data_IF_566348327346
#
_entry.id   IF_566348327346
#
_cell.length_a   1.000
_cell.length_b   1.000
_cell.length_c   1.000
_cell.angle_alpha   90.00
_cell.angle_beta   90.00
_cell.angle_gamma   90.00
#
_symmetry.space_group_name_H-M   'P 1'
#
loop_
_entity.id
_entity.type
_entity.pdbx_description
1 polymer ?
#
# COMPACT_ATOMS: atom_id res chain seq x y z
N UNK A 1 16.26 -24.77 12.70
CA UNK A 1 17.13 -23.81 13.37
C UNK A 1 16.44 -22.48 14.46
N UNK A 2 14.99 -22.05 14.76
CA UNK A 2 14.50 -21.33 15.25
C UNK A 2 14.31 -21.89 17.05
N UNK A 3 14.86 -21.28 18.00
CA UNK A 3 14.54 -21.78 19.42
C UNK A 3 13.44 -21.96 19.77
N UNK A 4 12.96 -23.12 20.23
CA UNK A 4 11.46 -23.24 20.83
C UNK A 4 11.06 -22.24 21.73
N UNK A 5 12.04 -22.17 23.17
CA UNK A 5 11.56 -21.35 23.98
C UNK A 5 11.92 -20.29 24.12
N UNK A 6 12.69 -19.47 23.46
CA UNK A 6 12.83 -18.49 22.90
C UNK A 6 13.30 -17.70 21.39
N UNK A 7 12.42 -17.99 20.56
CA UNK A 7 11.97 -17.75 19.02
C UNK A 7 12.06 -16.12 18.93
N UNK A 8 12.13 -15.58 20.32
CA UNK A 8 12.03 -13.84 20.24
C UNK A 8 13.47 -13.81 20.08
N UNK A 9 14.15 -13.77 20.77
CA UNK A 9 15.30 -13.27 21.27
C UNK A 9 16.68 -14.54 20.39
N UNK A 10 15.76 -15.30 20.38
CA UNK A 10 16.75 -16.00 18.51
C UNK A 10 16.93 -14.92 17.44
N UNK A 11 15.68 -14.80 17.03
CA UNK A 11 15.70 -13.86 15.86
C UNK A 11 15.99 -12.06 16.03
N UNK A 12 16.10 -11.36 17.47
CA UNK A 12 17.07 -10.63 17.58
C UNK A 12 18.62 -10.64 17.31
N UNK A 13 19.03 -11.76 18.28
CA UNK A 13 20.44 -12.15 18.22
C UNK A 13 21.14 -12.09 17.00
N UNK A 14 20.05 -13.07 15.76
CA UNK A 14 20.46 -13.19 14.38
C UNK A 14 20.41 -11.70 13.61
N UNK A 15 19.15 -10.75 13.57
CA UNK A 15 19.81 -9.45 13.27
C UNK A 15 20.42 -8.55 13.66
N UNK A 16 21.33 -8.56 15.21
CA UNK A 16 22.26 -8.28 15.35
C UNK A 16 23.67 -9.14 15.07
N UNK A 17 23.59 -9.80 15.03
CA UNK A 17 24.78 -10.89 14.48
C UNK A 17 24.90 -10.44 12.75
N UNK A 18 23.58 -10.15 12.00
CA UNK A 18 23.46 -9.40 10.70
C UNK A 18 23.86 -8.39 10.41
N UNK A 19 24.03 -7.41 11.58
CA UNK A 19 24.36 -5.87 11.81
C UNK A 19 25.55 -5.26 11.93
N UNK A 20 26.50 -6.33 12.95
CA UNK A 20 27.51 -6.27 13.59
C UNK A 20 28.65 -7.20 12.69
N UNK A 21 28.35 -8.27 13.08
CA UNK A 21 29.32 -9.33 12.00
C UNK A 21 29.51 -9.41 10.77
N UNK A 22 28.42 -10.38 10.32
CA UNK A 22 27.97 -10.70 8.98
C UNK A 22 27.73 -9.65 8.27
N UNK A 23 28.60 -8.46 7.93
CA UNK A 23 27.70 -7.47 7.18
C UNK A 23 28.26 -7.84 5.49
N UNK A 24 27.28 -7.13 4.85
CA UNK A 24 27.54 -7.82 3.39
C UNK A 24 28.44 -7.42 2.53
N UNK A 25 29.21 -6.32 3.36
CA UNK A 25 30.54 -5.48 2.48
C UNK A 25 32.22 -6.26 3.21
N UNK A 26 32.09 -6.42 4.61
CA UNK A 26 32.97 -6.49 5.37
C UNK A 26 32.84 -7.59 6.70
N UNK A 27 32.05 -8.73 6.05
CA UNK A 27 32.10 -9.80 7.38
C UNK A 27 33.17 -10.34 8.28
N UNK A 28 33.14 -10.25 9.29
CA UNK A 28 33.70 -10.64 10.63
C UNK A 28 33.74 -11.79 11.09
N UNK A 29 33.82 -13.17 9.65
CA UNK A 29 33.89 -14.30 10.35
C UNK A 29 34.29 -15.23 11.26
N UNK A 30 35.70 -14.25 11.37
CA UNK A 30 36.69 -15.25 12.71
C UNK A 30 36.28 -14.54 13.74
N UNK A 31 34.90 -13.89 14.20
CA UNK A 31 34.64 -13.61 15.16
C UNK A 31 33.39 -13.75 15.16
N UNK A 32 32.82 -14.50 14.42
CA UNK A 32 31.67 -15.07 14.43
C UNK A 32 31.22 -16.40 15.21
N UNK A 33 30.19 -16.81 16.00
CA UNK A 33 29.97 -17.47 16.89
C UNK A 33 29.45 -18.54 16.09
N UNK A 34 29.09 -17.99 15.02
CA UNK A 34 28.14 -19.90 13.80
C UNK A 34 29.04 -20.04 12.77
N UNK A 35 30.19 -19.50 13.11
CA UNK A 35 31.26 -19.92 11.78
C UNK A 35 31.50 -21.63 11.63
N UNK A 36 31.89 -22.33 12.55
CA UNK A 36 31.69 -23.70 13.02
C UNK A 36 30.31 -24.25 11.43
N UNK A 37 29.40 -23.79 12.08
CA UNK A 37 27.52 -24.05 11.53
C UNK A 37 27.45 -23.13 10.29
N UNK A 38 28.20 -22.25 9.60
CA UNK A 38 28.28 -21.43 8.51
C UNK A 38 28.56 -22.05 7.79
N UNK A 39 26.88 -22.30 6.35
CA UNK A 39 26.68 -23.19 5.45
C UNK A 39 28.10 -21.98 4.26
N UNK A 40 28.01 -20.70 4.76
CA UNK A 40 29.15 -20.25 3.19
C UNK A 40 30.35 -20.42 3.84
N UNK A 41 31.12 -20.90 4.80
CA UNK A 41 32.64 -21.47 5.63
C UNK A 41 32.18 -22.92 4.91
N UNK A 42 31.15 -23.73 5.24
CA UNK A 42 31.83 -24.94 4.86
C UNK A 42 31.36 -25.45 3.53
N UNK A 43 30.76 -24.84 2.62
CA UNK A 43 30.86 -24.96 1.29
C UNK A 43 32.26 -24.07 0.79
N UNK A 44 32.95 -23.57 1.30
CA UNK A 44 33.86 -22.16 0.07
C UNK A 44 33.56 -21.59 -0.59
N UNK A 45 32.10 -21.33 -0.47
CA UNK A 45 31.45 -19.84 -0.87
C UNK A 45 32.04 -18.79 -0.23
N UNK A 46 32.30 -17.88 -1.22
CA UNK A 46 32.70 -16.17 -0.55
C UNK A 46 31.33 -15.78 0.09
N UNK A 47 31.23 -15.04 1.43
CA UNK A 47 30.21 -14.74 1.85
C UNK A 47 29.52 -13.55 1.50
N UNK A 48 30.81 -12.87 1.08
CA UNK A 48 30.05 -11.51 0.48
C UNK A 48 28.97 -11.55 -1.33
N UNK A 49 29.76 -13.05 -1.91
CA UNK A 49 28.57 -12.88 -3.04
C UNK A 49 27.33 -13.91 -2.53
N UNK A 50 26.89 -14.29 -1.39
CA UNK A 50 25.72 -14.99 -0.99
C UNK A 50 24.51 -13.55 -0.61
N UNK A 51 25.67 -12.62 -0.39
CA UNK A 51 24.93 -11.38 0.25
C UNK A 51 24.14 -10.34 -0.74
N UNK A 52 24.85 -10.21 -1.97
CA UNK A 52 24.91 -9.49 -3.48
C UNK A 52 23.61 -9.69 -3.54
N UNK A 53 22.35 -8.65 -3.08
CA UNK A 53 21.26 -8.31 -3.28
C UNK A 53 21.44 -8.41 -4.54
N UNK A 54 20.53 -9.33 -5.66
CA UNK A 54 19.66 -8.72 -6.33
C UNK A 54 19.06 -7.61 -6.97
N UNK A 55 19.64 -6.63 -7.73
CA UNK A 55 18.86 -5.66 -8.36
C UNK A 55 17.30 -5.53 -8.20
N UNK A 56 16.30 -5.62 -7.53
CA UNK A 56 15.04 -5.31 -7.49
C UNK A 56 14.95 -4.31 -8.39
N UNK A 57 13.90 -4.93 -9.59
CA UNK A 57 13.74 -3.89 -10.93
C UNK A 57 11.86 -3.31 -10.17
N UNK A 58 12.30 -2.08 -9.97
CA UNK A 58 10.85 -1.27 -9.81
C UNK A 58 9.71 -1.47 -11.10
N UNK A 59 8.73 -2.16 -10.80
CA UNK A 59 7.52 -1.89 -11.42
C UNK A 59 6.87 -0.12 -11.54
N UNK A 60 6.54 0.16 -12.74
CA UNK A 60 5.92 1.48 -12.24
C UNK A 60 4.68 1.14 -12.84
N UNK A 61 3.49 1.90 -11.75
CA UNK A 61 1.88 1.38 -11.81
C UNK A 61 1.34 2.85 -11.72
N UNK A 62 0.61 2.89 -12.68
CA UNK A 62 -0.77 3.82 -12.73
C UNK A 62 -1.87 3.23 -11.79
N UNK A 63 -2.03 4.28 -10.67
CA UNK A 63 -3.11 3.46 -9.64
C UNK A 63 -4.30 4.58 -9.38
N UNK A 64 -5.30 4.88 -10.56
CA UNK A 64 -5.81 6.17 -9.72
C UNK A 64 -6.99 6.04 -9.19
N UNK A 65 -7.04 6.64 -7.98
CA UNK A 65 -8.26 6.91 -7.24
C UNK A 65 -9.20 7.46 -6.89
N UNK A 66 -10.93 7.83 -6.89
CA UNK A 66 -11.61 8.17 -6.64
C UNK A 66 -12.21 8.16 -5.31
N UNK A 67 -12.14 9.83 -4.59
CA UNK A 67 -13.01 10.28 -3.56
C UNK A 67 -14.15 10.23 -4.43
N UNK A 68 -15.36 9.77 -3.36
CA UNK A 68 -16.66 9.68 -3.93
C UNK A 68 -17.12 10.20 -2.75
N UNK A 69 -17.73 11.59 -2.56
CA UNK A 69 -18.18 12.52 -1.34
C UNK A 69 -19.50 12.93 -1.41
N UNK A 70 -20.14 12.48 -0.21
CA UNK A 70 -21.69 12.79 -0.55
C UNK A 70 -22.05 13.23 1.30
N UNK A 71 -22.31 14.29 1.89
CA UNK A 71 -22.59 15.19 2.98
C UNK A 71 -21.71 14.64 3.86
N UNK A 72 -20.06 15.12 3.92
CA UNK A 72 -19.26 14.60 4.53
C UNK A 72 -18.82 13.65 4.52
N UNK A 73 -19.70 12.88 3.88
CA UNK A 73 -18.80 11.38 4.15
C UNK A 73 -18.58 10.92 2.71
N UNK A 74 -17.40 9.71 2.77
CA UNK A 74 -16.80 9.19 1.61
C UNK A 74 -17.04 7.29 1.23
N UNK A 75 -17.19 6.96 0.21
CA UNK A 75 -17.04 5.66 -0.38
C UNK A 75 -15.60 5.23 -0.06
N UNK A 76 -16.31 4.36 0.48
CA UNK A 76 -14.82 2.89 0.89
C UNK A 76 -15.23 1.94 0.17
N UNK A 77 -14.79 0.74 -0.45
CA UNK A 77 -14.42 -0.48 -1.04
C UNK A 77 -13.33 -1.26 0.37
N UNK A 78 -14.50 -2.33 0.49
CA UNK A 78 -13.34 -3.38 1.32
C UNK A 78 -12.94 -4.66 0.41
N UNK A 79 -11.22 -4.61 0.48
CA UNK A 79 -10.34 -5.80 -0.26
C UNK A 79 -11.59 -6.87 -0.21
N UNK A 80 -10.75 -7.58 -1.51
CA UNK A 80 -11.05 -9.32 -0.42
C UNK A 80 -10.38 -9.71 0.28
N UNK A 81 -11.27 -10.94 0.77
CA UNK A 81 -10.14 -12.00 2.03
C UNK A 81 -8.93 -12.60 1.79
N UNK A 82 -8.45 -12.75 0.61
CA UNK A 82 -7.15 -12.84 0.18
C UNK A 82 -6.35 -11.65 -1.17
N UNK A 83 -4.85 -11.86 -0.45
CA UNK A 83 -4.06 -11.10 -1.52
C UNK A 83 -3.72 -10.08 -0.87
N UNK A 84 -2.84 -8.79 -1.28
CA UNK A 84 -1.79 -7.77 -0.70
C UNK A 84 -2.65 -6.62 -0.16
N UNK A 85 -2.93 -7.03 1.62
CA UNK A 85 -3.70 -5.97 2.20
C UNK A 85 -4.93 -6.42 2.44
N UNK A 86 -4.96 -7.43 2.50
CA UNK A 86 -6.69 -7.96 2.70
C UNK A 86 -7.77 -7.56 3.55
N UNK A 87 -8.62 -7.44 3.18
CA UNK A 87 -9.94 -6.98 4.03
C UNK A 87 -9.98 -5.55 4.69
N UNK A 88 -8.85 -4.59 4.30
CA UNK A 88 -8.50 -3.46 4.47
C UNK A 88 -9.67 -2.73 3.90
N UNK A 89 -10.26 -1.48 4.01
CA UNK A 89 -11.05 -0.13 3.30
C UNK A 89 -10.10 0.19 2.37
N UNK A 90 -10.20 0.88 1.23
CA UNK A 90 -9.21 1.13 0.03
C UNK A 90 -10.67 2.40 -0.27
N UNK A 91 -9.96 3.44 -1.03
CA UNK A 91 -10.80 3.93 -1.88
C UNK A 91 -11.27 3.59 -3.40
N UNK A 92 -12.48 3.55 -4.16
CA UNK A 92 -12.57 2.91 -4.81
C UNK A 92 -11.35 3.25 -6.05
N UNK A 93 -10.59 2.67 -7.09
CA UNK A 93 -10.17 2.33 -8.12
C UNK A 93 -9.16 0.90 -8.33
N UNK A 94 -8.19 1.62 -8.92
CA UNK A 94 -7.04 0.52 -9.13
C UNK A 94 -5.66 0.51 -10.11
N UNK A 95 -5.51 -0.48 -10.54
CA UNK A 95 -4.50 -0.28 -11.62
C UNK A 95 -4.85 -0.57 -13.14
N UNK A 96 -3.86 0.38 -13.24
CA UNK A 96 -4.44 0.86 -15.06
C UNK A 96 -3.33 -0.25 -16.02
N UNK A 97 -3.93 -0.87 -16.11
CA UNK A 97 -3.21 -2.13 -17.10
C UNK A 97 -3.06 -1.67 -18.51
N UNK A 98 -3.99 -1.29 -19.36
CA UNK A 98 -4.34 -0.78 -20.48
C UNK A 98 -4.12 0.68 -20.93
N UNK A 99 -3.73 1.61 -21.67
CA UNK A 99 -3.57 2.83 -21.82
C UNK A 99 -4.98 3.18 -21.95
N UNK A 100 -5.46 4.03 -20.96
CA UNK A 100 -6.55 4.63 -20.17
C UNK A 100 -6.39 5.45 -19.80
N UNK A 101 -7.28 6.88 -19.92
CA UNK A 101 -7.15 8.23 -19.05
C UNK A 101 -7.83 7.51 -17.59
N UNK A 102 -6.98 8.15 -16.84
CA UNK A 102 -7.61 7.50 -15.37
C UNK A 102 -8.55 8.28 -15.04
N UNK A 103 -9.51 9.53 -15.56
CA UNK A 103 -10.73 9.29 -15.20
C UNK A 103 -11.77 8.55 -15.86
N UNK A 104 -11.66 8.32 -17.38
CA UNK A 104 -12.56 7.28 -17.78
C UNK A 104 -12.35 6.28 -16.85
N UNK A 105 -10.99 5.39 -16.62
CA UNK A 105 -11.14 4.86 -15.72
C UNK A 105 -11.83 4.59 -14.76
N UNK A 106 -11.96 5.88 -13.91
CA UNK A 106 -12.75 5.95 -12.78
C UNK A 106 -14.10 5.93 -12.62
N UNK A 107 -14.80 6.75 -13.91
CA UNK A 107 -15.55 6.58 -14.14
C UNK A 107 -16.81 5.38 -14.63
N UNK A 108 -15.90 4.12 -15.30
CA UNK A 108 -16.29 2.93 -15.53
C UNK A 108 -16.16 2.49 -14.49
N UNK A 109 -15.59 2.16 -13.03
CA UNK A 109 -15.21 1.93 -11.89
C UNK A 109 -16.62 2.08 -11.25
N UNK A 110 -17.33 3.21 -11.58
CA UNK A 110 -17.98 4.22 -10.50
C UNK A 110 -19.16 3.89 -11.22
N UNK A 111 -19.46 3.71 -12.18
CA UNK A 111 -20.96 3.40 -12.95
C UNK A 111 -21.84 2.72 -12.55
N UNK A 112 -21.64 1.16 -11.82
CA UNK A 112 -22.62 0.30 -11.08
C UNK A 112 -22.53 1.32 -9.62
N UNK A 113 -22.02 1.60 -9.38
CA UNK A 113 -22.25 2.45 -8.07
C UNK A 113 -22.27 3.18 -7.15
N UNK A 114 -22.07 4.21 -8.09
CA UNK A 114 -22.47 5.75 -8.07
C UNK A 114 -22.75 6.29 -9.78
N UNK A 115 -23.74 6.18 -10.21
CA UNK A 115 -23.90 6.41 -11.61
C UNK A 115 -24.21 8.00 -11.53
N UNK A 116 -24.73 8.63 -10.66
CA UNK A 116 -25.10 9.88 -10.56
C UNK A 116 -23.56 10.82 -9.97
N UNK A 117 -22.49 10.29 -9.84
CA UNK A 117 -21.35 10.91 -9.19
C UNK A 117 -20.86 11.72 -10.52
N UNK A 118 -21.79 12.67 -11.32
CA UNK A 118 -21.31 13.46 -12.31
C UNK A 118 -19.87 14.75 -12.30
N UNK A 119 -19.74 15.57 -11.22
CA UNK A 119 -18.75 16.00 -10.96
C UNK A 119 -17.15 15.21 -10.66
N UNK A 120 -16.08 15.65 -11.17
CA UNK A 120 -15.11 14.79 -11.30
C UNK A 120 -13.69 16.23 -11.25
N UNK A 121 -13.58 16.49 -10.65
CA UNK A 121 -12.30 17.67 -10.74
C UNK A 121 -11.04 16.39 -9.95
N UNK A 122 -9.38 16.88 -10.57
CA UNK A 122 -8.38 16.28 -10.24
C UNK A 122 -8.23 16.75 -8.54
N UNK A 123 -8.02 16.70 -7.87
CA UNK A 123 -7.19 17.49 -6.46
C UNK A 123 -5.76 17.29 -6.02
N UNK A 124 -5.20 16.06 -7.16
CA UNK A 124 -3.49 16.33 -6.48
C UNK A 124 -3.01 14.19 -7.48
N UNK A 125 -1.51 14.63 -7.19
CA UNK A 125 -1.84 12.66 -7.02
C UNK A 125 -0.59 12.71 -5.89
N UNK A 126 -0.38 11.53 -5.34
CA UNK A 126 0.16 10.84 -4.44
C UNK A 126 1.04 9.44 -5.44
N UNK A 127 2.32 9.74 -4.08
CA UNK A 127 3.74 8.57 -4.51
C UNK A 127 3.66 7.62 -3.45
N UNK A 128 3.56 6.51 -3.91
CA UNK A 128 3.37 5.29 -2.80
C UNK A 128 4.46 4.49 -3.53
N UNK A 129 4.91 3.42 -2.54
CA UNK A 129 5.66 2.00 -3.08
C UNK A 129 5.13 1.17 -1.80
N UNK A 130 5.20 -0.32 -2.50
CA UNK A 130 4.63 -1.36 -2.35
C UNK A 130 5.87 -2.40 -2.67
N UNK A 131 6.54 -3.13 -1.77
CA UNK A 131 7.61 -4.23 -2.02
C UNK A 131 7.94 -3.53 -3.54
N UNK A 132 8.31 -4.42 -4.91
CA UNK A 132 8.60 -3.83 -5.78
C UNK A 132 8.07 -3.08 -6.57
N UNK A 133 6.78 -2.58 -6.19
CA UNK A 133 5.70 -1.47 -7.35
C UNK A 133 5.82 -0.43 -6.55
N UNK A 134 6.45 0.86 -7.81
CA UNK A 134 6.51 2.25 -7.30
C UNK A 134 4.93 3.17 -8.17
N UNK A 135 3.99 3.76 -7.53
CA UNK A 135 2.92 3.45 -7.58
C UNK A 135 2.53 5.05 -7.84
N UNK A 136 2.26 6.01 -9.31
CA UNK A 136 1.50 7.31 -8.86
C UNK A 136 0.05 6.69 -9.08
N UNK A 137 -0.92 7.52 -7.98
CA UNK A 137 -2.06 7.77 -7.54
C UNK A 137 -2.32 9.04 -8.17
N UNK A 138 -3.09 9.14 -9.53
CA UNK A 138 -3.79 10.42 -9.36
C UNK A 138 -4.97 10.48 -8.50
N UNK A 139 -5.75 11.67 -8.32
CA UNK A 139 -6.83 11.62 -6.95
C UNK A 139 -8.11 12.43 -7.42
N UNK A 140 -8.80 11.81 -7.80
CA UNK A 140 -10.01 12.32 -8.31
C UNK A 140 -11.28 12.72 -7.17
N UNK A 141 -11.74 13.54 -7.46
CA UNK A 141 -12.97 14.02 -6.23
C UNK A 141 -14.46 14.00 -7.19
N UNK A 142 -15.23 13.01 -6.68
CA UNK A 142 -16.61 12.88 -7.50
C UNK A 142 -17.60 13.70 -6.47
N UNK A 143 -18.53 14.38 -6.92
CA UNK A 143 -19.27 14.58 -5.57
C UNK A 143 -20.40 13.91 -6.28
N UNK A 144 -21.12 13.02 -4.95
CA UNK A 144 -22.27 12.43 -5.48
C UNK A 144 -23.85 13.10 -4.63
N UNK A 145 -24.60 13.47 -5.39
CA UNK A 145 -25.94 13.95 -4.77
C UNK A 145 -26.75 13.68 -3.85
N UNK A 146 -26.93 14.70 -3.00
CA UNK A 146 -27.08 14.52 -1.63
C UNK A 146 -28.81 13.36 -1.49
N UNK A 147 -29.18 13.96 -2.32
CA UNK A 147 -30.68 13.40 -2.43
C UNK A 147 -30.46 11.62 -3.18
N UNK A 148 -30.09 11.50 -3.59
CA UNK A 148 -29.32 10.35 -4.36
C UNK A 148 -29.33 9.45 -3.84
N UNK A 149 -29.69 7.86 -3.81
CA UNK A 149 -28.81 6.76 -2.76
C UNK A 149 -28.04 5.77 -4.14
N UNK A 150 -26.94 5.52 -3.64
CA UNK A 150 -26.16 4.53 -4.42
C UNK A 150 -26.77 3.21 -4.13
N UNK A 151 -26.16 2.75 -5.26
CA UNK A 151 -26.40 1.29 -5.40
C UNK A 151 -25.49 0.30 -4.61
N UNK A 152 -25.28 0.34 -3.78
CA UNK A 152 -24.58 -0.41 -2.87
C UNK A 152 -24.64 -2.20 -2.17
N UNK A 153 -24.65 -3.01 -3.66
CA UNK A 153 -24.89 -3.70 -3.85
C UNK A 153 -23.82 -5.25 -2.87
N UNK A 154 -23.42 -4.75 -2.04
CA UNK A 154 -22.99 -5.74 -1.21
C UNK A 154 -21.93 -5.17 0.16
N UNK A 155 -21.50 -5.69 1.03
CA UNK A 155 -21.21 -5.53 2.09
C UNK A 155 -19.85 -5.03 2.34
N UNK A 156 -19.31 -5.03 0.97
CA UNK A 156 -17.72 -4.73 0.18
C UNK A 156 -17.78 -3.10 0.66
N UNK A 157 -18.67 -2.43 0.14
CA UNK A 157 -18.63 -0.62 -0.05
C UNK A 157 -19.66 -0.51 1.27
N UNK A 158 -19.14 0.86 1.61
CA UNK A 158 -19.39 1.49 2.78
C UNK A 158 -19.47 3.21 2.74
N UNK A 159 -20.06 4.06 3.30
CA UNK A 159 -19.82 5.35 3.54
C UNK A 159 -19.33 5.28 4.90
N UNK A 160 -18.67 6.13 5.18
CA UNK A 160 -17.73 6.67 6.45
C UNK A 160 -17.69 7.98 5.99
N UNK A 161 -17.96 8.60 7.27
CA UNK A 161 -17.85 10.11 7.81
C UNK A 161 -16.07 10.11 7.53
N UNK A 162 -15.98 11.34 6.53
CA UNK A 162 -14.38 11.54 6.23
C UNK A 162 -13.58 11.89 7.68
N UNK A 163 -14.05 12.14 8.63
CA UNK A 163 -13.20 12.82 9.71
C UNK A 163 -12.83 11.45 10.76
N UNK A 164 -14.01 10.49 10.49
CA UNK A 164 -13.82 8.85 11.32
C UNK A 164 -12.85 8.22 10.20
N UNK A 165 -12.56 8.31 9.18
CA UNK A 165 -11.53 7.46 8.00
C UNK A 165 -10.39 6.94 9.05
N UNK A 166 -9.46 7.51 10.41
CA UNK A 166 -8.16 7.63 10.63
C UNK A 166 -8.61 6.29 11.55
N UNK A 167 -9.49 5.97 12.33
CA UNK A 167 -10.31 5.27 12.92
C UNK A 167 -10.29 3.60 12.49
N UNK A 168 -10.38 3.63 10.59
CA UNK A 168 -10.42 2.63 10.24
C UNK A 168 -9.33 1.91 9.97
N UNK A 169 -9.42 0.32 9.55
CA UNK A 169 -8.26 -0.70 8.73
C UNK A 169 -8.15 -0.15 7.78
N UNK A 170 -7.67 0.99 7.09
CA UNK A 170 -7.37 1.59 5.79
C UNK A 170 -6.03 1.21 5.63
N UNK A 171 -5.78 0.89 4.06
CA UNK A 171 -4.02 1.24 3.57
C UNK A 171 -3.77 2.46 3.85
N UNK A 172 -2.53 2.61 3.72
CA UNK A 172 -1.55 4.03 3.58
C UNK A 172 -1.80 4.82 2.83
N UNK A 173 -2.17 4.23 1.18
CA UNK A 173 -2.17 5.17 0.38
C UNK A 173 -3.62 5.56 0.34
N UNK A 174 -4.53 5.29 0.90
CA UNK A 174 -6.21 5.76 1.28
C UNK A 174 -5.89 6.73 2.35
N UNK A 175 -5.17 6.68 3.56
CA UNK A 175 -4.75 7.65 4.29
C UNK A 175 -4.17 8.86 3.66
N UNK A 176 -3.25 8.15 2.82
CA UNK A 176 -2.35 9.91 2.20
C UNK A 176 -3.08 10.61 1.37
N UNK A 177 -4.19 9.92 0.37
CA UNK A 177 -4.68 10.56 -0.30
C UNK A 177 -6.18 11.54 0.28
N UNK A 178 -6.72 11.06 1.38
CA UNK A 178 -8.14 11.85 2.29
C UNK A 178 -6.70 12.82 3.15
N UNK A 179 -6.06 12.94 3.27
CA UNK A 179 -4.95 13.83 3.98
C UNK A 179 -4.51 14.91 2.47
N UNK A 180 -4.93 14.64 1.68
CA UNK A 180 -4.73 15.40 -0.15
C UNK A 180 -5.72 16.20 0.33
N UNK A 181 -7.23 15.49 0.23
CA UNK A 181 -8.82 16.04 0.11
C UNK A 181 -8.32 17.45 1.41
N UNK A 182 -8.36 16.85 2.63
CA UNK A 182 -8.20 18.10 3.69
C UNK A 182 -7.78 19.01 3.28
N UNK A 183 -6.18 19.48 3.02
CA UNK A 183 -5.94 20.13 2.20
C UNK A 183 -6.16 21.18 0.97
N UNK A 184 -6.81 20.14 0.44
CA UNK A 184 -7.42 20.52 -0.71
C UNK A 184 -8.80 21.90 -0.67
N UNK A 185 -9.48 21.44 0.85
CA UNK A 185 -10.74 21.66 1.46
C UNK A 185 -10.19 23.15 2.01
N UNK A 186 -9.22 23.31 2.38
CA UNK A 186 -8.61 24.16 3.17
C UNK A 186 -8.25 25.60 2.49
N UNK A 187 -7.76 24.78 1.03
CA UNK A 187 -7.38 25.94 0.24
C UNK A 187 -8.06 26.98 -0.53
N UNK A 188 -9.73 26.69 -0.13
CA UNK A 188 -10.57 27.06 -0.91
C UNK A 188 -11.78 27.92 0.43
N UNK A 189 -10.88 28.14 1.69
CA UNK A 189 -11.53 28.92 2.61
C UNK A 189 -10.55 30.38 3.06
#
# INVERSE_FOLDING_TARGET
LVSRSRPGDFNQALMELGATLCSPTTPQCEHCPLRTNCAAMTHGADPRKSLRRERIEFKSVLWPLAIVRQRGNILLRRRADNGLLARLWELPGGEIVDPKEPRQFLREELRALAPAAKRCSAIGEIRHSITHRRIRAPIYLFDYPANATPRLSSKAWRWIDARKIQGQAISSMTAKAVRLLNHHEESFL
#
